data_IF_917811461726
#
_entry.id   IF_917811461726
#
_cell.length_a   1.000
_cell.length_b   1.000
_cell.length_c   1.000
_cell.angle_alpha   90.00
_cell.angle_beta   90.00
_cell.angle_gamma   90.00
#
_symmetry.space_group_name_H-M   'P 1'
#
loop_
_entity.id
_entity.type
_entity.pdbx_description
1 polymer ?
#
# COMPACT_ATOMS: atom_id res chain seq x y z
N UNK A 1 -65.63 -29.69 62.45
CA UNK A 1 -64.82 -28.97 61.90
C UNK A 1 -64.83 -28.84 59.74
N UNK A 2 -65.99 -28.55 59.67
CA UNK A 2 -65.70 -27.79 57.94
C UNK A 2 -66.22 -26.60 57.59
N UNK A 3 -65.80 -25.59 58.35
CA UNK A 3 -66.52 -24.23 58.01
C UNK A 3 -64.91 -23.47 57.53
N UNK A 4 -63.88 -24.06 58.36
CA UNK A 4 -62.30 -23.60 57.96
C UNK A 4 -61.76 -23.49 56.24
N UNK A 5 -62.12 -24.53 56.16
CA UNK A 5 -61.55 -24.96 54.74
C UNK A 5 -62.20 -24.05 53.20
N UNK A 6 -63.47 -23.54 53.88
CA UNK A 6 -63.89 -22.81 52.08
C UNK A 6 -62.98 -21.57 52.26
N UNK A 7 -62.76 -20.77 53.78
CA UNK A 7 -62.41 -19.66 53.42
C UNK A 7 -60.76 -19.13 53.18
N UNK A 8 -60.21 -20.36 53.41
CA UNK A 8 -58.99 -20.33 52.66
C UNK A 8 -58.77 -20.23 51.26
N UNK A 9 -59.68 -21.01 50.56
CA UNK A 9 -59.83 -21.10 48.76
C UNK A 9 -60.26 -19.61 48.08
N UNK A 10 -61.00 -19.12 49.35
CA UNK A 10 -62.09 -17.36 48.46
C UNK A 10 -60.77 -16.63 48.73
N UNK A 11 -59.94 -16.21 49.41
CA UNK A 11 -58.82 -15.80 49.90
C UNK A 11 -57.62 -15.84 48.96
N UNK A 12 -57.46 -17.09 48.45
CA UNK A 12 -56.50 -17.35 47.27
C UNK A 12 -56.65 -17.02 46.19
N UNK A 13 -57.99 -17.18 45.78
CA UNK A 13 -58.81 -16.99 44.42
C UNK A 13 -58.54 -15.44 44.17
N UNK A 14 -58.62 -14.72 45.20
CA UNK A 14 -59.33 -13.50 45.25
C UNK A 14 -57.90 -12.32 45.32
N UNK A 15 -56.86 -12.91 45.75
CA UNK A 15 -55.05 -12.15 45.39
C UNK A 15 -54.91 -12.64 44.40
N UNK A 16 -54.99 -14.22 43.85
CA UNK A 16 -54.52 -14.15 42.16
C UNK A 16 -55.73 -13.20 40.99
N UNK A 17 -56.89 -12.79 41.50
CA UNK A 17 -57.47 -12.51 40.23
C UNK A 17 -56.48 -10.37 40.86
N UNK A 18 -56.49 -9.89 41.69
CA UNK A 18 -55.88 -8.99 42.00
C UNK A 18 -54.26 -9.32 41.22
N UNK A 19 -53.33 -9.66 41.30
CA UNK A 19 -52.46 -9.91 40.82
C UNK A 19 -52.22 -9.81 39.56
N UNK A 20 -52.89 -10.81 38.89
CA UNK A 20 -53.65 -10.71 37.12
C UNK A 20 -53.89 -9.39 37.06
N UNK A 21 -54.92 -8.52 37.11
CA UNK A 21 -55.12 -7.34 36.95
C UNK A 21 -54.35 -6.06 37.77
N UNK A 22 -52.95 -6.38 38.07
CA UNK A 22 -51.95 -5.77 38.73
C UNK A 22 -50.74 -5.80 37.66
N UNK A 23 -50.64 -6.84 37.29
CA UNK A 23 -50.20 -7.32 35.61
C UNK A 23 -50.83 -6.87 34.41
N UNK A 24 -52.09 -7.17 34.20
CA UNK A 24 -52.64 -6.40 33.19
C UNK A 24 -52.94 -4.85 33.13
N UNK A 25 -53.03 -3.95 34.01
CA UNK A 25 -52.76 -2.31 34.22
C UNK A 25 -51.20 -2.27 34.22
N UNK A 26 -50.47 -2.89 34.49
CA UNK A 26 -48.77 -2.25 34.05
C UNK A 26 -48.15 -2.29 33.04
N UNK A 27 -49.06 -3.54 31.85
CA UNK A 27 -48.14 -3.51 30.59
C UNK A 27 -48.60 -2.39 29.72
N UNK A 28 -49.60 -1.57 30.36
CA UNK A 28 -50.34 -0.20 29.44
C UNK A 28 -50.31 0.64 28.80
N UNK A 29 -48.54 1.17 30.37
CA UNK A 29 -48.20 2.45 30.52
C UNK A 29 -46.91 2.67 29.61
N UNK A 30 -46.01 1.17 28.94
CA UNK A 30 -45.25 1.60 28.23
C UNK A 30 -45.56 1.69 26.97
N UNK A 31 -45.71 3.11 26.47
CA UNK A 31 -45.56 3.99 25.41
C UNK A 31 -44.15 3.29 24.71
N UNK A 32 -44.14 2.54 23.55
CA UNK A 32 -43.54 2.59 23.01
C UNK A 32 -42.33 3.85 22.40
N UNK A 33 -41.55 4.22 22.72
CA UNK A 33 -40.66 5.32 22.48
C UNK A 33 -40.63 5.40 20.94
N UNK A 34 -41.05 6.80 20.51
CA UNK A 34 -40.86 6.84 19.39
C UNK A 34 -39.22 6.40 18.54
N UNK A 35 -40.10 5.62 17.29
CA UNK A 35 -38.73 5.13 16.88
C UNK A 35 -38.18 6.81 16.39
N UNK A 36 -37.07 6.58 16.53
CA UNK A 36 -36.32 7.92 15.81
C UNK A 36 -36.00 7.68 14.56
N UNK A 37 -37.03 8.52 13.85
CA UNK A 37 -37.16 7.92 12.06
C UNK A 37 -35.67 8.31 11.68
N UNK A 38 -34.62 7.00 11.44
CA UNK A 38 -33.48 7.29 10.49
C UNK A 38 -33.48 8.36 9.56
N UNK A 39 -33.24 9.28 9.91
CA UNK A 39 -32.85 10.59 8.92
C UNK A 39 -31.90 9.47 7.78
N UNK A 40 -32.79 10.24 6.56
CA UNK A 40 -32.29 9.79 5.69
C UNK A 40 -30.17 9.92 4.95
N UNK A 41 -30.42 8.98 4.79
CA UNK A 41 -28.50 9.06 4.43
C UNK A 41 -28.52 9.65 3.35
N UNK A 42 -27.83 10.70 3.74
CA UNK A 42 -27.16 12.02 2.69
C UNK A 42 -26.46 11.59 1.63
N UNK A 43 -26.64 11.27 0.14
CA UNK A 43 -25.50 10.59 -1.10
C UNK A 43 -24.96 12.17 -1.03
N UNK A 44 -23.55 11.80 -1.66
CA UNK A 44 -22.70 12.82 -2.23
C UNK A 44 -21.77 12.13 -3.22
N UNK A 45 -22.73 12.80 -4.30
CA UNK A 45 -21.58 11.96 -5.67
C UNK A 45 -20.51 13.05 -5.35
N UNK A 46 -19.26 11.92 -6.25
CA UNK A 46 -18.17 12.65 -6.05
C UNK A 46 -17.17 12.12 -7.04
N UNK A 47 -16.48 13.07 -7.62
CA UNK A 47 -15.79 12.70 -8.94
C UNK A 47 -14.36 13.28 -8.82
N UNK A 48 -12.98 12.83 -9.24
CA UNK A 48 -11.68 13.70 -9.40
C UNK A 48 -11.28 13.76 -10.94
N UNK A 49 -10.41 14.89 -10.96
CA UNK A 49 -9.46 14.54 -12.70
C UNK A 49 -8.21 15.34 -11.61
N UNK A 50 -7.77 14.26 -12.14
CA UNK A 50 -5.93 14.36 -11.77
C UNK A 50 -5.34 15.47 -13.12
N UNK A 51 -5.15 16.52 -12.43
CA UNK A 51 -4.75 17.57 -13.54
C UNK A 51 -2.75 17.42 -13.83
N UNK A 52 -2.00 16.82 -12.60
CA UNK A 52 -0.45 16.90 -12.74
C UNK A 52 0.10 15.69 -11.55
N UNK A 53 1.15 15.62 -12.06
CA UNK A 53 1.76 14.73 -10.97
C UNK A 53 3.36 14.58 -10.88
N UNK A 54 3.75 15.16 -9.85
CA UNK A 54 5.15 15.73 -9.89
C UNK A 54 6.32 14.49 -8.37
N UNK A 55 7.21 14.21 -8.95
CA UNK A 55 7.80 14.40 -7.06
C UNK A 55 7.79 13.14 -6.88
N UNK A 56 7.68 11.46 -7.38
CA UNK A 56 7.45 10.52 -6.63
C UNK A 56 8.57 9.70 -6.03
N UNK A 57 8.83 10.62 -4.40
CA UNK A 57 10.10 10.54 -3.97
C UNK A 57 9.83 8.66 -2.73
N UNK A 58 10.38 7.72 -3.42
CA UNK A 58 10.79 6.76 -2.57
C UNK A 58 11.28 6.44 -0.84
N UNK A 59 11.80 8.16 -0.66
CA UNK A 59 12.54 7.79 0.35
C UNK A 59 11.77 8.36 1.30
N UNK A 60 11.23 9.17 1.32
CA UNK A 60 9.71 9.75 1.86
C UNK A 60 8.49 9.19 1.58
N UNK A 61 8.38 7.90 1.21
CA UNK A 61 7.45 7.20 0.46
C UNK A 61 5.94 8.40 0.10
N UNK A 62 6.41 9.82 -0.75
CA UNK A 62 5.57 10.90 -0.93
C UNK A 62 5.25 10.87 -2.15
N UNK A 63 4.59 11.85 -2.42
CA UNK A 63 4.36 12.00 -3.96
C UNK A 63 3.59 13.52 -4.02
N UNK A 64 4.21 14.33 -5.18
CA UNK A 64 3.25 16.35 -4.90
C UNK A 64 2.07 15.91 -6.82
N UNK A 65 0.88 15.94 -6.15
CA UNK A 65 -0.10 15.94 -6.97
C UNK A 65 -0.90 16.91 -7.10
N UNK A 66 -1.51 17.20 -8.32
CA UNK A 66 -2.44 18.37 -8.52
C UNK A 66 -3.87 18.19 -9.09
N UNK A 67 -4.74 18.19 -8.69
CA UNK A 67 -6.28 17.64 -8.98
C UNK A 67 -7.35 18.58 -8.93
N UNK A 68 -8.30 18.24 -9.59
CA UNK A 68 -9.93 18.30 -8.76
C UNK A 68 -10.78 17.24 -8.24
N UNK A 69 -11.31 17.99 -7.67
CA UNK A 69 -12.52 17.12 -6.40
C UNK A 69 -13.77 17.88 -6.59
N UNK A 70 -14.83 17.04 -7.37
CA UNK A 70 -16.29 17.74 -7.65
C UNK A 70 -16.97 16.79 -6.50
N UNK A 71 -17.86 17.53 -6.42
CA UNK A 71 -18.81 16.69 -5.24
C UNK A 71 -21.01 17.38 -5.78
N UNK A 72 -21.76 16.88 -5.79
CA UNK A 72 -22.61 16.96 -6.18
C UNK A 72 -23.58 16.29 -4.67
N UNK A 73 -24.72 17.15 -4.47
CA UNK A 73 -25.68 16.56 -2.81
C UNK A 73 -26.54 17.47 -3.12
N UNK A 74 -28.25 17.04 -2.54
CA UNK A 74 -29.42 17.24 -2.65
C UNK A 74 -29.72 18.28 -1.32
N UNK A 75 -29.10 17.68 -0.11
CA UNK A 75 -29.52 18.23 0.91
C UNK A 75 -29.14 19.91 1.25
N UNK A 76 -29.78 20.82 1.16
CA UNK A 76 -29.49 22.05 1.49
C UNK A 76 -28.79 22.25 2.45
N UNK A 77 -29.33 21.44 3.74
CA UNK A 77 -28.59 22.04 4.79
C UNK A 77 -26.82 21.19 5.17
N UNK A 78 -26.32 20.70 4.50
CA UNK A 78 -25.24 20.56 4.55
C UNK A 78 -24.43 21.03 3.60
N UNK A 79 -22.34 21.20 4.05
CA UNK A 79 -22.37 21.85 2.48
C UNK A 79 -20.76 20.53 3.30
N UNK A 80 -20.81 19.17 2.53
CA UNK A 80 -19.64 18.27 2.41
C UNK A 80 -18.46 18.79 1.64
N UNK A 81 -18.67 20.19 0.99
CA UNK A 81 -16.97 20.61 0.59
C UNK A 81 -16.26 21.54 1.51
N UNK A 82 -17.12 21.56 2.66
CA UNK A 82 -16.02 22.38 3.91
C UNK A 82 -16.02 21.52 4.97
N UNK A 83 -16.27 20.05 5.17
CA UNK A 83 -16.10 19.17 5.85
C UNK A 83 -15.00 17.70 5.15
N UNK A 84 -15.66 17.78 3.96
CA UNK A 84 -14.36 16.77 3.40
C UNK A 84 -12.61 16.76 4.13
N UNK A 85 -11.94 15.76 4.34
CA UNK A 85 -11.07 16.17 4.68
C UNK A 85 -9.98 15.03 3.71
N UNK A 86 -8.45 14.92 3.48
CA UNK A 86 -7.84 14.95 3.43
C UNK A 86 -7.16 13.91 4.34
N UNK A 87 -7.06 12.25 4.25
CA UNK A 87 -6.34 11.42 5.25
C UNK A 87 -5.12 11.11 5.06
N UNK A 88 -4.26 11.34 3.89
CA UNK A 88 -3.24 11.04 3.55
C UNK A 88 -2.00 12.01 2.57
N UNK A 89 -2.85 13.39 3.34
CA UNK A 89 -1.79 14.65 2.50
C UNK A 89 -0.59 14.57 3.45
N UNK A 90 0.62 14.83 3.75
CA UNK A 90 1.92 15.28 4.39
C UNK A 90 1.80 16.64 4.76
N UNK A 91 1.01 17.67 5.97
CA UNK A 91 1.26 18.68 6.19
C UNK A 91 2.19 19.26 6.69
N UNK A 92 2.88 18.27 7.07
CA UNK A 92 4.60 19.10 7.41
C UNK A 92 5.33 19.61 6.44
N UNK A 93 6.05 19.54 5.39
CA UNK A 93 6.52 19.77 4.27
C UNK A 93 5.63 20.89 3.59
N UNK A 94 4.49 21.27 3.71
CA UNK A 94 4.11 22.82 3.29
C UNK A 94 4.04 24.02 4.41
N UNK A 95 5.01 24.80 4.93
CA UNK A 95 4.89 25.47 6.38
C UNK A 95 3.96 26.37 5.20
N UNK A 96 3.03 27.14 4.25
CA UNK A 96 2.88 28.19 4.11
C UNK A 96 1.14 28.12 4.14
N UNK A 97 0.22 27.07 4.40
CA UNK A 97 -1.21 27.10 4.74
C UNK A 97 -1.72 26.46 5.87
N UNK A 98 -2.51 27.00 6.64
CA UNK A 98 -3.18 27.04 7.47
C UNK A 98 -3.11 26.01 8.38
N UNK A 99 -3.67 26.59 10.17
CA UNK A 99 -3.54 25.87 11.03
C UNK A 99 -3.97 24.82 11.58
N UNK A 100 -4.31 23.84 10.73
CA UNK A 100 -5.00 22.37 10.32
C UNK A 100 -4.56 20.87 9.77
N UNK A 101 -3.25 21.59 9.62
CA UNK A 101 -1.76 20.58 9.04
C UNK A 101 -2.28 19.70 8.03
N UNK A 102 -3.05 19.77 7.02
CA UNK A 102 -3.58 19.34 5.94
C UNK A 102 -3.17 20.00 4.60
N UNK A 103 -3.62 19.19 3.55
CA UNK A 103 -3.93 19.76 2.06
C UNK A 103 -5.05 20.34 1.89
N UNK A 104 -5.25 21.50 1.82
CA UNK A 104 -7.20 22.14 1.76
C UNK A 104 -7.28 22.31 0.34
N UNK A 105 -8.79 21.79 0.15
CA UNK A 105 -9.73 22.26 -1.27
C UNK A 105 -9.74 23.19 -1.32
N UNK A 106 -9.14 24.71 -2.67
CA UNK A 106 -9.16 25.40 -2.83
C UNK A 106 -10.64 25.39 -3.59
N UNK A 107 -12.00 26.05 -3.10
CA UNK A 107 -12.90 25.86 -4.23
C UNK A 107 -13.15 26.81 -5.03
N UNK A 108 -13.30 26.80 -5.97
CA UNK A 108 -13.46 27.38 -7.74
C UNK A 108 -15.00 28.05 -7.51
N UNK A 109 -15.54 27.97 -6.93
CA UNK A 109 -16.99 28.93 -6.62
C UNK A 109 -16.68 29.34 -5.33
N UNK A 110 -17.21 30.74 -5.17
CA UNK A 110 -17.44 31.44 -3.84
C UNK A 110 -18.71 30.44 -2.97
N UNK A 111 -19.54 29.99 -3.45
CA UNK A 111 -20.62 29.33 -2.87
C UNK A 111 -20.81 28.02 -3.99
N UNK A 112 -21.52 26.96 -3.00
CA UNK A 112 -21.78 26.01 -4.47
C UNK A 112 -23.02 26.54 -5.02
N UNK A 113 -23.03 25.86 -6.56
CA UNK A 113 -24.02 26.56 -7.26
C UNK A 113 -24.94 25.73 -7.78
N UNK A 114 -26.29 25.71 -7.79
CA UNK A 114 -27.64 24.58 -8.37
C UNK A 114 -27.54 24.40 -9.34
N UNK A 115 -27.88 23.23 -9.52
CA UNK A 115 -27.26 22.45 -10.81
C UNK A 115 -29.30 22.45 -11.02
N UNK A 116 -29.02 22.04 -12.48
CA UNK A 116 -30.78 21.84 -13.21
C UNK A 116 -31.60 20.46 -12.43
N UNK A 117 -30.80 19.76 -12.03
CA UNK A 117 -31.46 18.31 -11.45
C UNK A 117 -31.57 18.71 -9.75
N UNK A 118 -31.75 20.06 -9.32
CA UNK A 118 -31.97 20.16 -7.56
C UNK A 118 -30.70 20.18 -7.30
N UNK A 119 -29.75 19.41 -7.40
CA UNK A 119 -28.35 19.35 -6.76
C UNK A 119 -27.66 20.31 -6.57
N UNK A 120 -27.03 20.40 -5.43
CA UNK A 120 -25.75 21.32 -4.93
C UNK A 120 -24.19 21.06 -5.67
N UNK A 121 -23.30 21.85 -6.33
CA UNK A 121 -22.45 21.50 -6.99
C UNK A 121 -21.21 22.39 -6.57
N UNK A 122 -20.26 21.44 -6.24
CA UNK A 122 -18.64 22.42 -5.72
C UNK A 122 -17.89 21.45 -6.03
N UNK A 123 -16.58 22.26 -6.91
CA UNK A 123 -15.38 21.85 -6.92
C UNK A 123 -14.35 22.45 -6.24
N UNK A 124 -13.12 21.69 -5.93
CA UNK A 124 -12.29 21.80 -5.27
C UNK A 124 -11.10 21.58 -6.03
N UNK A 125 -9.95 22.63 -5.73
CA UNK A 125 -8.87 22.38 -5.86
C UNK A 125 -7.55 21.95 -5.28
N UNK A 126 -7.15 20.98 -5.11
CA UNK A 126 -6.12 20.45 -4.52
C UNK A 126 -4.68 20.31 -5.12
N UNK A 127 -3.78 20.83 -4.52
CA UNK A 127 -2.28 20.78 -4.79
C UNK A 127 -1.65 20.52 -3.65
N UNK A 128 -0.67 19.32 -3.64
CA UNK A 128 0.26 19.21 -1.89
C UNK A 128 1.01 18.01 -2.27
N UNK A 129 1.32 17.78 -1.41
CA UNK A 129 2.05 16.22 -1.02
C UNK A 129 1.09 15.89 0.29
N UNK A 130 1.26 14.45 -0.71
CA UNK A 130 0.39 13.06 -0.47
C UNK A 130 1.13 11.58 0.15
N UNK A 131 1.54 10.98 0.99
CA UNK A 131 1.98 10.01 1.31
C UNK A 131 1.49 8.77 1.61
N UNK A 132 1.98 7.68 0.80
CA UNK A 132 1.41 6.33 0.95
C UNK A 132 2.95 5.42 0.71
N UNK A 133 3.24 4.28 1.95
CA UNK A 133 3.72 3.71 2.31
C UNK A 133 4.54 2.37 0.61
N UNK A 134 5.34 2.56 0.29
CA UNK A 134 5.33 2.31 -1.58
C UNK A 134 5.97 0.97 -0.78
N UNK A 135 5.73 -0.20 -1.35
CA UNK A 135 6.38 -1.26 -1.64
C UNK A 135 7.38 -1.25 -2.69
N UNK A 136 8.22 -2.08 -2.32
CA UNK A 136 9.46 -2.65 -2.84
C UNK A 136 10.29 -3.50 -3.16
N UNK A 137 9.17 -4.45 -2.07
CA UNK A 137 9.50 -5.80 -2.23
C UNK A 137 9.94 -6.55 -4.33
N UNK A 138 9.52 -5.84 -4.84
CA UNK A 138 9.45 -6.96 -6.40
C UNK A 138 10.40 -5.95 -7.23
N UNK A 139 11.13 -4.91 -6.60
CA UNK A 139 11.85 -3.65 -6.79
C UNK A 139 13.39 -4.36 -7.91
N UNK A 140 13.13 -4.07 -8.97
CA UNK A 140 12.68 -3.08 -9.75
C UNK A 140 11.06 -3.15 -10.90
N UNK A 141 10.95 -4.18 -10.53
CA UNK A 141 9.78 -4.80 -11.23
C UNK A 141 8.67 -4.63 -10.83
N UNK A 142 8.45 -3.33 -9.65
CA UNK A 142 6.66 -2.57 -9.12
C UNK A 142 6.28 -2.11 -9.66
N UNK A 143 5.12 -2.15 -8.87
CA UNK A 143 4.06 -0.46 -9.16
C UNK A 143 3.63 -0.26 -8.17
N UNK A 144 3.94 1.13 -8.02
CA UNK A 144 3.13 1.98 -7.11
C UNK A 144 2.21 2.13 -7.29
N UNK A 145 0.79 2.11 -6.07
CA UNK A 145 -0.16 2.73 -6.15
C UNK A 145 0.09 4.19 -5.41
N UNK A 146 -0.34 4.86 -6.26
CA UNK A 146 -0.67 6.32 -5.52
C UNK A 146 -2.17 6.59 -5.30
N UNK A 147 -2.39 6.54 -3.58
CA UNK A 147 -3.62 6.73 -3.25
C UNK A 147 -3.49 8.59 -2.70
N UNK A 148 -5.18 8.36 -3.07
CA UNK A 148 -5.88 9.93 -2.30
C UNK A 148 -6.85 9.33 -1.47
N UNK A 149 -6.53 9.61 -0.39
CA UNK A 149 -7.85 9.19 0.34
C UNK A 149 -8.54 10.29 1.26
N UNK A 150 -9.99 9.93 1.24
CA UNK A 150 -10.88 11.60 1.67
C UNK A 150 -11.86 10.77 2.67
N UNK A 151 -12.05 11.51 3.67
CA UNK A 151 -13.41 10.96 4.58
C UNK A 151 -14.04 12.54 4.80
N UNK A 152 -15.24 12.11 5.14
CA UNK A 152 -16.11 13.44 5.93
C UNK A 152 -15.35 13.75 7.19
N UNK A 153 -15.08 15.02 7.87
CA UNK A 153 -14.59 15.08 9.27
C UNK A 153 -15.37 14.77 10.48
N UNK A 154 -17.18 15.83 9.94
CA UNK A 154 -18.38 15.64 11.11
C UNK A 154 -18.95 14.76 10.37
N UNK A 155 -19.55 14.26 9.56
CA UNK A 155 -20.77 13.28 9.42
C UNK A 155 -19.99 11.77 9.08
N UNK A 156 -20.54 11.12 10.14
CA UNK A 156 -20.18 9.41 10.25
C UNK A 156 -21.63 8.67 9.64
N UNK A 157 -21.49 7.25 8.83
CA UNK A 157 -22.32 6.60 8.72
C UNK A 157 -23.66 6.71 9.92
N UNK A 158 -24.80 6.82 9.76
CA UNK A 158 -25.28 6.48 7.94
C UNK A 158 -25.72 7.69 7.62
N UNK A 159 -25.21 8.43 8.22
CA UNK A 159 -25.44 10.40 8.05
C UNK A 159 -25.23 10.45 6.89
N UNK A 160 -24.38 10.68 6.27
CA UNK A 160 -23.58 11.12 5.31
C UNK A 160 -22.92 9.47 4.09
N UNK A 161 -23.24 9.27 2.72
CA UNK A 161 -22.63 8.05 2.15
C UNK A 161 -21.42 8.92 1.16
N UNK A 162 -20.55 8.47 0.76
CA UNK A 162 -20.22 9.01 -0.69
C UNK A 162 -20.76 8.17 -1.68
N UNK A 163 -20.70 8.65 -2.98
CA UNK A 163 -21.03 7.68 -4.28
C UNK A 163 -20.37 7.73 -5.15
N UNK A 164 -19.84 7.38 -5.86
CA UNK A 164 -18.58 7.35 -7.27
C UNK A 164 -19.72 7.84 -8.03
N UNK A 165 -19.42 9.23 -9.22
CA UNK A 165 -19.87 9.74 -10.28
C UNK A 165 -19.87 8.59 -11.53
N UNK A 166 -20.69 8.96 -12.81
CA UNK A 166 -20.77 7.75 -13.87
C UNK A 166 -19.49 7.84 -14.41
N UNK A 167 -18.64 8.76 -14.42
CA UNK A 167 -16.98 8.81 -14.90
C UNK A 167 -15.83 9.44 -12.86
N UNK A 168 -16.16 8.18 -12.30
CA UNK A 168 -15.40 8.62 -11.20
C UNK A 168 -14.14 9.45 -11.09
N UNK A 169 -13.10 9.09 -11.76
CA UNK A 169 -11.98 9.22 -11.96
C UNK A 169 -11.22 9.38 -13.57
N UNK A 170 -10.79 11.22 -13.54
CA UNK A 170 -10.35 11.22 -15.14
C UNK A 170 -8.71 11.19 -14.89
N UNK A 171 -7.54 11.22 -15.77
CA UNK A 171 -6.42 11.88 -15.58
C UNK A 171 -6.21 12.52 -17.26
N UNK A 172 -5.26 13.66 -17.02
CA UNK A 172 -4.67 14.62 -18.03
C UNK A 172 -3.92 13.58 -18.63
N UNK A 173 -4.26 13.27 -20.11
CA UNK A 173 -3.55 13.08 -20.81
C UNK A 173 -2.04 13.02 -21.38
N UNK A 174 -1.65 14.67 -20.84
CA UNK A 174 -0.23 14.97 -20.79
C UNK A 174 0.40 14.90 -19.55
N UNK A 175 -0.05 14.47 -18.75
CA UNK A 175 0.81 13.73 -17.44
C UNK A 175 1.55 12.68 -17.71
N UNK A 176 2.85 13.05 -17.11
CA UNK A 176 4.15 11.55 -17.16
C UNK A 176 4.74 12.05 -16.15
N UNK A 177 4.97 10.73 -15.70
CA UNK A 177 5.51 10.88 -14.43
C UNK A 177 7.00 10.50 -14.70
N UNK A 178 8.29 10.37 -14.95
CA UNK A 178 9.58 10.23 -15.11
C UNK A 178 10.02 8.84 -14.61
N UNK A 179 10.45 7.81 -15.16
CA UNK A 179 10.68 7.03 -14.75
C UNK A 179 9.51 5.60 -14.41
N UNK A 180 7.96 6.04 -14.66
CA UNK A 180 6.96 5.51 -14.36
C UNK A 180 6.13 5.88 -15.48
N UNK A 181 5.88 4.67 -16.00
CA UNK A 181 4.18 4.05 -17.50
C UNK A 181 2.74 4.38 -16.04
N UNK A 182 2.15 5.43 -16.37
CA UNK A 182 0.84 5.56 -15.17
C UNK A 182 -0.27 4.38 -15.82
N UNK A 183 -0.85 3.83 -15.07
CA UNK A 183 -2.03 3.13 -15.80
C UNK A 183 -3.46 3.58 -15.46
N UNK A 184 -4.66 3.35 -16.20
CA UNK A 184 -5.76 4.17 -15.17
C UNK A 184 -6.35 4.35 -14.37
N UNK A 185 -6.13 5.28 -13.20
CA UNK A 185 -6.97 5.38 -12.16
C UNK A 185 -8.49 4.69 -12.14
N UNK A 186 -8.39 4.26 -10.21
CA UNK A 186 -10.13 3.82 -10.15
C UNK A 186 -9.78 4.95 -8.98
N UNK A 187 -11.18 4.92 -8.63
CA UNK A 187 -12.06 5.64 -7.42
C UNK A 187 -13.09 4.01 -6.57
N UNK A 188 -12.62 3.82 -5.55
CA UNK A 188 -13.56 2.86 -4.90
C UNK A 188 -14.20 4.05 -2.87
N UNK A 189 -15.05 3.35 -3.50
CA UNK A 189 -15.92 3.97 -1.64
C UNK A 189 -16.24 3.32 -1.32
N UNK A 190 -15.33 2.70 0.37
CA UNK A 190 -15.89 1.84 1.51
C UNK A 190 -16.24 2.33 2.80
N UNK A 191 -16.37 1.63 3.81
CA UNK A 191 -16.31 1.85 5.29
C UNK A 191 -15.57 1.81 5.86
N UNK A 192 -14.75 2.69 6.35
CA UNK A 192 -13.65 3.01 7.49
C UNK A 192 -14.28 2.95 9.04
N UNK A 193 -14.19 2.07 10.00
CA UNK A 193 -14.07 1.60 10.92
C UNK A 193 -13.25 2.03 11.89
N UNK A 194 -13.78 3.02 13.09
CA UNK A 194 -13.00 3.54 13.69
C UNK A 194 -13.53 3.12 15.53
N UNK A 195 -12.64 2.26 15.97
CA UNK A 195 -13.31 1.84 17.61
C UNK A 195 -13.16 2.45 18.39
N UNK A 196 -13.69 4.08 18.64
CA UNK A 196 -13.14 4.85 19.05
C UNK A 196 -14.00 6.36 18.75
N UNK A 197 -15.16 6.55 19.71
CA UNK A 197 -15.47 7.91 19.71
C UNK A 197 -14.92 9.53 19.67
N UNK A 198 -13.37 9.10 19.63
CA UNK A 198 -12.45 10.23 19.53
C UNK A 198 -13.06 11.39 20.90
N UNK A 199 -12.96 10.62 21.89
CA UNK A 199 -13.46 11.90 23.34
C UNK A 199 -14.82 12.68 23.13
N UNK A 200 -15.97 12.29 21.96
CA UNK A 200 -16.90 12.84 22.18
C UNK A 200 -17.65 12.24 22.92
N UNK A 201 -18.44 12.35 24.54
CA UNK A 201 -19.42 11.43 25.06
C UNK A 201 -20.58 11.47 24.50
N UNK A 202 -20.88 12.36 23.60
CA UNK A 202 -21.89 12.57 22.87
C UNK A 202 -22.89 11.71 21.86
N UNK A 203 -21.46 10.85 21.07
CA UNK A 203 -21.23 10.18 20.06
C UNK A 203 -21.24 8.85 20.57
N UNK A 204 -21.25 7.40 19.72
CA UNK A 204 -21.21 6.24 20.03
C UNK A 204 -20.12 5.95 20.31
N UNK A 205 -19.12 4.84 20.76
CA UNK A 205 -18.17 4.48 21.21
C UNK A 205 -17.32 3.92 19.83
N UNK A 206 -18.19 3.97 18.59
CA UNK A 206 -17.47 2.90 17.75
C UNK A 206 -17.81 4.01 16.27
N UNK A 207 -17.39 4.46 15.27
CA UNK A 207 -17.79 5.26 14.30
C UNK A 207 -17.52 4.88 13.26
N UNK A 208 -18.65 4.92 12.11
CA UNK A 208 -18.16 4.23 10.49
C UNK A 208 -18.17 5.46 10.07
N UNK A 209 -17.08 5.88 8.86
CA UNK A 209 -16.94 6.76 8.26
C UNK A 209 -17.10 6.30 6.61
N UNK A 210 -17.87 6.94 5.52
CA UNK A 210 -17.79 6.64 4.24
C UNK A 210 -16.40 7.06 3.73
N UNK A 211 -15.61 6.26 2.77
CA UNK A 211 -14.32 6.83 2.44
C UNK A 211 -13.80 6.33 1.37
N UNK A 212 -13.25 7.59 0.87
CA UNK A 212 -13.00 7.66 -0.63
C UNK A 212 -11.53 7.12 -0.93
N UNK A 213 -10.87 6.07 -1.97
CA UNK A 213 -9.94 5.48 -1.96
C UNK A 213 -9.59 6.25 -3.59
N UNK A 214 -8.90 6.86 -3.94
CA UNK A 214 -8.61 7.09 -5.27
C UNK A 214 -6.81 6.32 -5.69
N UNK A 215 -7.27 5.28 -6.69
CA UNK A 215 -5.39 4.93 -6.84
C UNK A 215 -4.85 4.98 -7.98
N UNK A 216 -4.17 5.36 -8.29
CA UNK A 216 -3.43 6.09 -9.14
C UNK A 216 -1.74 5.12 -9.52
N UNK A 217 -2.13 3.73 -10.71
CA UNK A 217 -1.07 2.34 -10.68
C UNK A 217 0.04 3.17 -11.46
N UNK A 218 1.16 3.29 -10.90
CA UNK A 218 2.46 4.03 -11.46
C UNK A 218 3.24 2.53 -11.25
N UNK A 219 3.49 1.89 -12.95
CA UNK A 219 4.66 0.90 -13.19
C UNK A 219 5.60 1.57 -13.25
N UNK A 220 6.74 1.12 -12.84
CA UNK A 220 8.33 1.20 -13.06
C UNK A 220 8.39 0.71 -14.58
N UNK A 221 9.41 2.00 -15.40
CA UNK A 221 10.12 1.82 -15.73
C UNK A 221 11.41 0.83 -15.56
N UNK A 222 11.70 -0.36 -16.21
CA UNK A 222 12.69 -1.29 -15.66
C UNK A 222 13.60 -1.38 -16.25
N UNK A 223 13.42 -0.59 -17.66
CA UNK A 223 14.73 -0.75 -18.24
C UNK A 223 15.94 -0.04 -18.13
N UNK A 224 15.80 1.56 -17.47
CA UNK A 224 17.16 1.95 -17.23
C UNK A 224 17.76 1.27 -16.22
N UNK A 225 16.94 0.45 -14.93
CA UNK A 225 17.64 -0.08 -14.01
C UNK A 225 18.21 -1.49 -14.54
N UNK A 226 17.72 -1.88 -15.57
CA UNK A 226 18.69 -3.27 -15.92
C UNK A 226 19.43 -2.96 -16.06
N UNK A 227 20.15 -2.00 -17.12
CA UNK A 227 21.31 -1.22 -17.04
C UNK A 227 22.45 -0.59 -16.34
N UNK A 228 21.51 -0.09 -15.14
CA UNK A 228 21.99 0.79 -13.49
C UNK A 228 22.52 -0.04 -13.03
N UNK A 229 21.85 -1.20 -13.01
CA UNK A 229 21.98 -2.49 -11.71
C UNK A 229 22.26 -3.67 -12.18
N UNK A 230 21.39 -4.15 -12.65
CA UNK A 230 21.51 -5.57 -13.04
C UNK A 230 22.96 -5.91 -13.99
N UNK A 231 22.90 -4.74 -15.22
CA UNK A 231 24.03 -5.25 -16.12
C UNK A 231 25.65 -4.90 -15.35
N UNK A 232 26.05 -4.42 -14.57
CA UNK A 232 27.05 -4.55 -14.08
C UNK A 232 27.07 -5.44 -13.20
N UNK A 233 25.70 -5.80 -12.25
CA UNK A 233 26.14 -7.13 -11.36
C UNK A 233 26.77 -8.34 -12.52
N UNK A 234 25.78 -9.02 -13.80
CA UNK A 234 26.00 -9.87 -14.57
C UNK A 234 27.47 -9.94 -14.88
N UNK A 235 27.88 -8.58 -15.60
CA UNK A 235 29.28 -8.46 -16.10
C UNK A 235 30.42 -8.62 -15.00
N UNK A 236 30.06 -8.36 -13.67
CA UNK A 236 31.04 -9.05 -12.60
C UNK A 236 30.89 -10.76 -12.33
N UNK A 237 29.62 -10.97 -12.31
CA UNK A 237 29.91 -12.59 -12.33
C UNK A 237 30.23 -13.30 -13.74
N UNK A 238 30.81 -12.64 -14.72
CA UNK A 238 30.94 -13.29 -15.92
C UNK A 238 32.26 -13.11 -15.84
N UNK A 239 33.32 -11.93 -15.31
CA UNK A 239 34.16 -11.72 -15.10
C UNK A 239 34.87 -12.88 -14.13
N UNK A 240 34.29 -13.19 -13.20
CA UNK A 240 34.57 -14.02 -12.23
C UNK A 240 34.81 -15.47 -12.56
N UNK A 241 33.84 -15.58 -13.40
CA UNK A 241 33.78 -17.08 -14.34
C UNK A 241 35.12 -17.01 -14.89
N UNK A 242 35.51 -16.21 -15.65
CA UNK A 242 37.06 -16.77 -16.26
C UNK A 242 38.03 -16.92 -15.17
N UNK A 243 37.80 -17.26 -14.18
CA UNK A 243 38.96 -17.78 -12.99
C UNK A 243 38.76 -19.39 -13.51
N UNK A 244 37.76 -19.96 -14.01
CA UNK A 244 37.71 -21.60 -14.17
C UNK A 244 38.55 -21.24 -15.89
N UNK A 245 38.57 -20.82 -16.80
CA UNK A 245 39.37 -20.44 -17.76
C UNK A 245 40.83 -20.21 -17.85
N UNK A 246 41.18 -20.08 -16.60
CA UNK A 246 42.84 -19.65 -15.93
C UNK A 246 42.97 -20.92 -15.65
N UNK A 247 44.58 -21.28 -15.91
CA UNK A 247 45.43 -22.59 -15.60
C UNK A 247 45.59 -22.00 -13.87
N UNK A 248 45.69 -23.27 -13.14
CA UNK A 248 45.69 -23.26 -11.58
C UNK A 248 46.91 -22.79 -11.23
N UNK A 249 47.85 -23.12 -12.62
CA UNK A 249 49.28 -22.15 -11.74
C UNK A 249 49.43 -20.88 -11.50
N UNK A 250 48.35 -20.00 -12.24
CA UNK A 250 47.90 -18.70 -12.05
C UNK A 250 47.19 -18.79 -11.19
N UNK A 251 47.23 -18.83 -9.52
CA UNK A 251 46.40 -18.58 -8.46
C UNK A 251 46.49 -17.66 -7.70
N UNK A 252 47.65 -16.58 -7.85
CA UNK A 252 47.41 -15.38 -7.58
C UNK A 252 46.46 -14.71 -8.44
N UNK A 253 46.55 -14.89 -9.86
CA UNK A 253 45.51 -14.01 -10.64
C UNK A 253 43.94 -14.55 -10.78
N UNK A 254 43.85 -15.93 -10.32
CA UNK A 254 42.31 -16.12 -9.95
C UNK A 254 42.06 -15.60 -9.04
N UNK A 255 42.89 -15.62 -7.59
CA UNK A 255 42.51 -14.92 -6.61
C UNK A 255 42.28 -13.19 -6.33
N UNK A 256 43.08 -13.02 -7.63
CA UNK A 256 42.89 -11.10 -7.34
C UNK A 256 41.65 -11.13 -8.15
N UNK A 257 41.28 -11.70 -9.36
CA UNK A 257 39.86 -11.54 -9.62
C UNK A 257 39.06 -11.71 -8.56
N UNK A 258 39.07 -12.79 -8.24
CA UNK A 258 37.26 -12.83 -7.32
C UNK A 258 37.54 -12.07 -6.24
N UNK A 259 38.51 -11.17 -5.43
CA UNK A 259 38.94 -10.13 -4.16
C UNK A 259 37.86 -9.19 -5.19
N UNK A 260 38.63 -8.70 -6.28
CA UNK A 260 38.13 -7.61 -6.72
C UNK A 260 36.64 -7.70 -7.00
N UNK A 261 36.30 -8.88 -7.73
CA UNK A 261 35.08 -9.18 -7.63
C UNK A 261 33.70 -9.04 -6.67
N UNK A 262 34.30 -8.89 -5.67
CA UNK A 262 33.67 -9.26 -4.16
C UNK A 262 33.20 -8.02 -3.69
N UNK A 263 34.61 -6.74 -4.17
CA UNK A 263 34.59 -5.64 -3.26
C UNK A 263 33.68 -4.60 -4.79
N UNK A 264 34.21 -5.63 -5.86
CA UNK A 264 32.81 -4.33 -6.70
C UNK A 264 31.51 -4.74 -6.53
N UNK A 265 30.63 -6.23 -6.35
CA UNK A 265 30.09 -6.25 -5.75
C UNK A 265 29.36 -5.83 -4.32
N UNK A 266 30.54 -5.16 -3.37
CA UNK A 266 29.57 -4.82 -2.16
C UNK A 266 29.68 -3.30 -2.59
N UNK A 267 30.18 -2.66 -3.32
CA UNK A 267 30.60 -1.26 -3.50
C UNK A 267 29.01 -0.79 -4.59
N UNK A 268 28.56 -1.99 -5.36
CA UNK A 268 27.78 -1.70 -6.11
C UNK A 268 26.14 -2.01 -5.11
N UNK A 269 26.27 -2.82 -4.31
CA UNK A 269 25.30 -3.27 -3.38
C UNK A 269 25.10 -2.04 -2.59
N UNK A 270 26.12 -1.33 -2.25
CA UNK A 270 26.23 0.12 -1.40
C UNK A 270 25.85 1.53 -2.03
N UNK A 271 25.73 1.26 -3.22
CA UNK A 271 25.49 2.18 -4.20
C UNK A 271 24.09 2.52 -4.39
N UNK A 272 23.43 1.26 -4.65
CA UNK A 272 22.29 0.74 -4.52
C UNK A 272 21.52 1.06 -3.78
N UNK A 273 21.52 0.82 -2.25
CA UNK A 273 21.33 1.19 -1.01
C UNK A 273 20.79 2.47 -0.39
N UNK A 274 22.31 3.52 -0.90
CA UNK A 274 22.07 4.66 -1.13
C UNK A 274 20.54 5.46 -1.67
N UNK A 275 20.41 4.85 -3.08
CA UNK A 275 19.27 5.53 -3.52
C UNK A 275 18.23 4.77 -3.37
N UNK A 276 17.58 4.10 -2.30
CA UNK A 276 16.72 3.42 -1.85
C UNK A 276 16.23 3.50 -0.49
N UNK A 277 15.28 3.76 -0.26
CA UNK A 277 14.42 3.71 1.17
C UNK A 277 15.12 2.60 2.23
N UNK A 278 15.09 2.82 3.07
CA UNK A 278 15.49 1.91 4.61
C UNK A 278 14.19 1.29 4.36
N UNK A 279 14.21 -0.49 4.42
CA UNK A 279 12.88 -1.03 4.34
C UNK A 279 13.46 -2.38 5.70
N UNK A 280 12.24 -3.10 6.22
CA UNK A 280 12.94 -4.08 7.18
C UNK A 280 12.73 -5.12 6.41
N UNK A 281 12.19 -5.09 4.98
CA UNK A 281 12.37 -7.22 4.09
C UNK A 281 13.27 -6.73 2.96
N UNK A 282 13.57 -7.83 2.61
CA UNK A 282 14.33 -8.20 1.59
C UNK A 282 14.01 -7.83 0.05
N UNK A 283 14.42 -6.65 -0.45
CA UNK A 283 14.18 -6.52 -2.26
C UNK A 283 14.14 -7.71 -3.14
N UNK A 284 14.21 -8.21 -4.09
CA UNK A 284 14.47 -8.82 -5.25
C UNK A 284 15.93 -8.14 -5.54
N UNK A 285 16.30 -6.67 -5.78
CA UNK A 285 17.56 -6.97 -5.61
C UNK A 285 18.73 -7.24 -4.95
N UNK A 286 18.07 -7.03 -3.55
CA UNK A 286 19.25 -7.73 -2.93
C UNK A 286 19.65 -8.92 -2.88
N UNK A 287 18.43 -10.18 -3.24
CA UNK A 287 18.49 -11.33 -3.50
C UNK A 287 19.40 -11.49 -4.69
N UNK A 288 19.53 -10.56 -5.85
CA UNK A 288 20.49 -10.59 -6.79
C UNK A 288 21.57 -10.34 -6.63
N UNK A 289 22.22 -9.57 -5.10
CA UNK A 289 23.40 -9.06 -5.21
C UNK A 289 23.92 -9.99 -3.99
N UNK A 290 22.96 -11.25 -3.08
CA UNK A 290 23.50 -12.18 -2.21
C UNK A 290 23.78 -13.45 -3.04
N UNK A 291 22.99 -13.81 -4.25
CA UNK A 291 22.98 -14.68 -5.43
C UNK A 291 24.69 -14.71 -5.92
N UNK A 292 25.06 -13.48 -6.10
CA UNK A 292 26.08 -13.34 -6.96
C UNK A 292 27.38 -13.13 -6.04
N UNK A 293 27.26 -12.75 -4.96
CA UNK A 293 28.28 -12.70 -3.46
C UNK A 293 28.58 -14.16 -3.34
N UNK A 294 27.28 -14.65 -3.47
CA UNK A 294 27.60 -16.43 -3.16
C UNK A 294 28.24 -17.11 -4.17
N UNK A 295 28.07 -16.78 -5.32
CA UNK A 295 28.61 -17.26 -6.89
C UNK A 295 30.04 -17.66 -7.00
N UNK A 296 29.98 -15.67 -6.33
CA UNK A 296 31.85 -15.23 -6.07
C UNK A 296 32.46 -16.34 -5.24
N UNK A 297 32.27 -16.21 -4.14
CA UNK A 297 32.65 -17.07 -3.16
C UNK A 297 32.74 -18.55 -3.43
N UNK A 298 31.83 -19.09 -4.25
CA UNK A 298 32.16 -20.52 -4.91
C UNK A 298 33.23 -20.43 -5.54
N UNK A 299 33.17 -19.33 -6.56
CA UNK A 299 34.70 -19.54 -7.32
C UNK A 299 36.03 -19.36 -6.76
N UNK A 300 35.98 -19.11 -5.64
CA UNK A 300 36.80 -18.79 -4.68
C UNK A 300 37.54 -19.73 -3.67
N UNK A 301 36.54 -20.14 -3.38
CA UNK A 301 36.71 -21.81 -2.95
C UNK A 301 37.54 -22.67 -3.88
N UNK A 302 36.63 -22.80 -4.74
CA UNK A 302 37.14 -23.76 -5.81
C UNK A 302 38.66 -23.24 -6.44
N UNK A 303 39.32 -22.09 -6.35
CA UNK A 303 40.46 -21.61 -6.63
C UNK A 303 41.76 -22.37 -5.35
N UNK A 304 40.73 -22.20 -4.42
CA UNK A 304 41.59 -22.46 -3.19
C UNK A 304 41.48 -24.79 -3.43
N UNK A 305 40.72 -24.83 -3.71
CA UNK A 305 40.51 -26.72 -3.66
C UNK A 305 41.49 -27.00 -4.84
N UNK A 306 41.75 -26.14 -6.39
CA UNK A 306 42.53 -26.40 -7.58
C UNK A 306 43.79 -26.40 -7.05
N UNK A 307 43.99 -25.19 -6.84
CA UNK A 307 45.53 -24.81 -6.14
C UNK A 307 46.26 -26.16 -5.36
N UNK A 308 45.65 -26.57 -4.19
CA UNK A 308 45.73 -27.82 -3.46
C UNK A 308 46.31 -28.78 -4.26
N UNK A 309 45.51 -29.26 -5.45
CA UNK A 309 45.66 -30.74 -6.08
C UNK A 309 46.66 -30.38 -7.13
N UNK A 310 47.57 -29.15 -7.56
CA UNK A 310 48.75 -28.51 -8.22
C UNK A 310 49.93 -28.82 -7.47
N UNK A 311 50.27 -29.39 -6.09
CA UNK A 311 51.06 -29.89 -5.35
C UNK A 311 51.41 -31.68 -5.92
N UNK A 312 50.28 -31.99 -6.54
CA UNK A 312 50.82 -33.55 -7.45
C UNK A 312 50.56 -33.57 -8.79
N UNK A 313 51.34 -32.69 -9.06
CA UNK A 313 51.86 -33.02 -10.83
C UNK A 313 51.33 -33.23 -12.15
N UNK A 314 51.98 -32.35 -12.94
CA UNK A 314 51.54 -31.80 -14.41
C UNK A 314 49.67 -31.56 -14.83
N UNK A 315 49.74 -30.38 -15.27
CA UNK A 315 48.52 -29.38 -15.76
C UNK A 315 48.08 -30.51 -16.64
N UNK A 316 47.34 -31.21 -16.79
CA UNK A 316 46.96 -32.29 -17.36
C UNK A 316 45.61 -31.47 -18.72
N UNK A 317 45.71 -32.71 -19.12
CA UNK A 317 44.00 -31.11 -20.64
C UNK A 317 42.70 -32.05 -19.81
N UNK A 318 42.76 -33.54 -18.50
CA UNK A 318 41.66 -33.37 -17.76
C UNK A 318 41.30 -32.29 -16.60
N UNK A 319 42.19 -32.04 -15.59
CA UNK A 319 42.36 -30.47 -14.82
C UNK A 319 41.56 -29.75 -15.77
N UNK A 320 42.04 -29.19 -16.93
CA UNK A 320 41.31 -27.77 -17.25
C UNK A 320 40.36 -28.35 -18.18
N UNK A 321 39.80 -29.63 -18.16
CA UNK A 321 38.28 -29.96 -18.76
C UNK A 321 37.89 -29.73 -17.62
N UNK A 322 38.02 -30.49 -16.43
CA UNK A 322 37.21 -30.66 -14.91
C UNK A 322 36.65 -28.91 -14.51
N UNK A 323 37.53 -28.24 -14.66
CA UNK A 323 38.25 -26.41 -14.70
C UNK A 323 36.70 -25.93 -15.23
N UNK A 324 36.70 -25.87 -16.57
CA UNK A 324 35.72 -25.74 -17.73
C UNK A 324 34.18 -26.03 -17.41
N UNK A 325 33.83 -27.49 -16.85
CA UNK A 325 32.72 -28.33 -16.69
C UNK A 325 32.02 -27.85 -15.31
N UNK A 326 33.17 -27.53 -14.00
CA UNK A 326 32.81 -27.18 -12.74
C UNK A 326 31.89 -25.25 -13.33
N UNK A 327 32.91 -24.55 -14.08
CA UNK A 327 32.47 -22.81 -14.42
C UNK A 327 31.31 -23.31 -14.88
N UNK A 328 30.93 -23.92 -16.30
CA UNK A 328 29.72 -23.93 -16.67
C UNK A 328 28.60 -24.75 -15.86
N UNK A 329 28.55 -25.23 -14.80
CA UNK A 329 27.73 -26.15 -14.31
C UNK A 329 27.41 -24.97 -13.06
N UNK A 330 28.53 -24.24 -12.07
CA UNK A 330 28.39 -22.93 -11.15
C UNK A 330 27.58 -21.92 -11.91
N UNK A 331 27.96 -21.54 -12.87
CA UNK A 331 27.22 -20.09 -14.32
C UNK A 331 25.70 -21.03 -14.30
N UNK A 332 25.86 -21.75 -14.46
CA UNK A 332 24.40 -22.72 -14.92
C UNK A 332 23.07 -22.47 -13.55
N UNK A 333 24.17 -23.01 -12.69
CA UNK A 333 23.08 -23.05 -11.07
C UNK A 333 23.12 -21.70 -11.17
N UNK A 334 23.61 -20.94 -10.88
CA UNK A 334 23.56 -18.82 -10.17
C UNK A 334 22.57 -18.82 -11.06
N UNK A 335 22.31 -18.76 -13.08
CA UNK A 335 21.35 -18.07 -13.86
C UNK A 335 20.22 -18.81 -13.92
N UNK A 336 19.83 -20.52 -13.38
CA UNK A 336 18.77 -21.00 -13.09
C UNK A 336 18.16 -20.47 -11.47
N UNK A 337 19.11 -20.36 -10.59
CA UNK A 337 18.71 -20.05 -9.49
C UNK A 337 18.20 -18.56 -9.27
N UNK A 338 18.34 -17.30 -9.88
CA UNK A 338 18.08 -15.96 -10.38
C UNK A 338 16.25 -16.00 -11.27
N UNK A 339 16.60 -16.64 -12.49
CA UNK A 339 15.55 -16.94 -13.09
C UNK A 339 14.24 -17.36 -12.31
N UNK A 340 14.46 -18.32 -11.40
CA UNK A 340 13.41 -19.25 -10.42
C UNK A 340 13.40 -18.14 -9.51
N UNK A 341 13.74 -17.26 -8.84
CA UNK A 341 13.76 -16.07 -7.59
C UNK A 341 12.91 -15.65 -8.64
N UNK A 342 13.11 -14.40 -9.61
CA UNK A 342 12.37 -13.70 -10.37
C UNK A 342 11.41 -14.12 -10.45
N UNK A 343 10.61 -15.49 -11.21
CA UNK A 343 9.63 -16.09 -11.36
C UNK A 343 8.78 -16.17 -9.83
N UNK A 344 9.11 -16.72 -8.42
CA UNK A 344 9.06 -16.76 -7.45
C UNK A 344 8.34 -15.20 -6.74
N UNK A 345 9.18 -14.15 -7.01
CA UNK A 345 8.69 -13.21 -6.70
C UNK A 345 7.72 -12.27 -7.54
N UNK A 346 7.78 -12.65 -8.83
CA UNK A 346 6.97 -12.42 -10.04
C UNK A 346 5.22 -12.30 -9.60
N UNK A 347 5.17 -14.39 -8.93
CA UNK A 347 3.92 -14.85 -8.81
C UNK A 347 3.77 -14.54 -7.18
N UNK A 348 4.54 -13.82 -6.53
CA UNK A 348 3.86 -13.15 -4.97
C UNK A 348 3.04 -12.33 -5.17
N UNK A 349 1.26 -12.40 -4.75
CA UNK A 349 0.29 -11.72 -5.01
C UNK A 349 0.84 -10.51 -3.75
N UNK A 350 1.13 -9.36 -3.86
CA UNK A 350 0.99 -8.56 -2.87
C UNK A 350 -0.27 -7.88 -2.32
N UNK A 351 -0.23 -8.18 -0.80
CA UNK A 351 -1.90 -8.00 -0.30
C UNK A 351 -1.64 -6.29 -0.03
N UNK A 352 -2.57 -5.32 -0.73
CA UNK A 352 -2.69 -4.00 -0.12
C UNK A 352 -3.64 -3.72 0.97
N UNK A 353 -3.29 -2.93 2.19
CA UNK A 353 -4.13 -3.28 3.16
C UNK A 353 -5.45 -1.95 3.12
N UNK A 354 -5.16 -1.03 2.23
CA UNK A 354 -6.10 -0.32 1.38
C UNK A 354 -7.33 -0.56 0.55
N UNK A 355 -7.40 -1.73 0.07
CA UNK A 355 -8.69 -2.20 -0.43
C UNK A 355 -9.43 -3.14 0.21
N UNK A 356 -9.36 -3.34 1.67
CA UNK A 356 -9.82 -3.67 2.74
C UNK A 356 -11.13 -2.91 3.40
#
# INVERSE_FOLDING_TARGET
MSYIAGLRHGAANLIRILIIGAIALGSSLVSPAPARAEEPTDKVTVGLYINDLQDLDLATDSYTIDFYLWMRWRNPRIDPSQTIETMNSNAFQNTTSSAAGGVTGKPLYPEPIDQPDGSKYQILRYQGVFSRRMNLEKFPFDTQNLALVFEDSIAALPRLEYVPDTVPVALNQSVTLPGYFLKTPTMNVTVHHYPTNFGDLSAPKEQDYSRIIITLPAKRDVLPYLFKIVLPILIVVLITSLIYLLPARLEEARAGIGITAMLTIVALQWTTDNTLPSVDYLMMVDLIYILSLFYIFVAMGYTVVASRRKAHEAEDAYTRSLDRKFGVLTLSVYTVVIVVAMILYGVHRHFDPLLQ
#
